data_IF_383825297785
#
_entry.id   IF_383825297785
#
_cell.length_a   1.000
_cell.length_b   1.000
_cell.length_c   1.000
_cell.angle_alpha   90.00
_cell.angle_beta   90.00
_cell.angle_gamma   90.00
#
_symmetry.space_group_name_H-M   'P 1'
#
loop_
_entity.id
_entity.type
_entity.pdbx_description
1 polymer ?
#
# COMPACT_ATOMS: atom_id res chain seq x y z
N UNK A 1 -11.17 -0.75 40.91
CA UNK A 1 -12.32 -1.11 40.41
C UNK A 1 -13.10 -2.58 40.11
N UNK A 2 -13.56 -2.89 40.49
CA UNK A 2 -14.49 -4.22 40.60
C UNK A 2 -14.55 -4.62 39.02
N UNK A 3 -13.64 -6.27 38.90
CA UNK A 3 -13.71 -6.91 37.27
C UNK A 3 -14.91 -7.69 36.71
N UNK A 4 -16.14 -7.96 37.91
CA UNK A 4 -16.74 -8.90 38.29
C UNK A 4 -17.80 -8.25 36.88
N UNK A 5 -18.69 -9.41 35.91
CA UNK A 5 -19.42 -9.13 34.82
C UNK A 5 -20.60 -9.00 35.16
N UNK A 6 -21.01 -7.52 34.82
CA UNK A 6 -22.49 -7.32 34.92
C UNK A 6 -23.88 -8.43 35.04
N UNK A 7 -24.53 -8.00 35.78
CA UNK A 7 -25.57 -8.79 35.99
C UNK A 7 -26.54 -8.85 34.68
N UNK A 8 -27.52 -10.36 34.85
CA UNK A 8 -28.21 -11.02 33.82
C UNK A 8 -28.49 -10.21 32.70
N UNK A 9 -28.93 -8.57 33.13
CA UNK A 9 -30.15 -7.59 32.56
C UNK A 9 -29.40 -6.39 32.71
N UNK A 10 -28.24 -6.05 32.65
CA UNK A 10 -27.33 -4.97 32.22
C UNK A 10 -27.25 -4.90 30.85
N UNK A 11 -27.42 -4.04 29.92
CA UNK A 11 -26.62 -3.68 29.07
C UNK A 11 -25.32 -3.26 28.68
N UNK A 12 -24.62 -4.37 28.57
CA UNK A 12 -22.99 -3.80 28.05
C UNK A 12 -22.65 -3.01 26.65
N UNK A 13 -22.72 -1.52 26.99
CA UNK A 13 -21.84 -0.69 25.81
C UNK A 13 -20.74 -1.19 25.31
N UNK A 14 -20.58 -2.51 24.41
CA UNK A 14 -19.73 -2.86 24.09
C UNK A 14 -18.73 -1.86 23.30
N UNK A 15 -17.61 -1.78 24.05
CA UNK A 15 -16.83 -0.26 23.65
C UNK A 15 -15.85 -0.79 22.20
N UNK A 16 -16.21 -0.14 20.90
CA UNK A 16 -16.13 -0.46 19.74
C UNK A 16 -14.59 -0.35 20.01
N UNK A 17 -13.75 -1.48 19.27
CA UNK A 17 -12.52 -1.54 18.53
C UNK A 17 -11.84 -0.66 17.95
N UNK A 18 -12.67 -0.01 16.72
CA UNK A 18 -12.54 1.15 16.33
C UNK A 18 -12.49 2.70 16.78
N UNK A 19 -13.12 2.87 18.14
CA UNK A 19 -13.03 3.80 18.64
C UNK A 19 -11.50 4.14 19.66
N UNK A 20 -11.11 3.39 20.25
CA UNK A 20 -9.99 3.13 20.90
C UNK A 20 -9.18 3.26 20.17
N UNK A 21 -8.73 2.42 18.57
CA UNK A 21 -7.50 2.42 17.72
C UNK A 21 -7.92 4.43 17.27
N UNK A 22 -8.78 4.71 16.55
CA UNK A 22 -9.24 6.22 16.20
C UNK A 22 -8.61 7.09 17.08
N UNK A 23 -8.70 6.84 18.53
CA UNK A 23 -8.39 7.70 19.35
C UNK A 23 -6.60 7.90 19.92
N UNK A 24 -6.84 6.36 19.94
CA UNK A 24 -4.79 6.14 19.75
C UNK A 24 -4.03 7.09 18.27
N UNK A 25 -4.54 6.67 17.22
CA UNK A 25 -4.10 7.35 15.83
C UNK A 25 -4.06 8.18 16.00
N UNK A 26 -5.21 9.26 15.91
CA UNK A 26 -5.75 10.10 15.40
C UNK A 26 -5.68 11.36 16.46
N UNK A 27 -5.67 11.53 17.59
CA UNK A 27 -6.30 12.12 18.36
C UNK A 27 -4.70 12.04 19.55
N UNK A 28 -3.94 10.97 19.31
CA UNK A 28 -2.59 11.04 19.45
C UNK A 28 -2.65 10.73 21.15
N UNK A 29 -4.00 10.18 21.65
CA UNK A 29 -3.85 10.22 23.30
C UNK A 29 -3.45 8.98 24.17
N UNK A 30 -2.93 9.21 25.41
CA UNK A 30 -2.64 8.17 25.68
C UNK A 30 -3.63 6.64 26.44
N UNK A 31 -2.91 5.94 26.68
CA UNK A 31 -4.57 4.87 26.89
C UNK A 31 -4.95 4.87 28.02
N UNK A 32 -4.59 6.04 29.04
CA UNK A 32 -4.88 6.22 30.47
C UNK A 32 -5.73 7.79 29.85
N UNK A 33 -5.89 8.51 28.94
CA UNK A 33 -6.89 9.62 28.62
C UNK A 33 -7.86 8.86 27.74
N UNK A 34 -7.90 7.83 26.76
CA UNK A 34 -8.71 7.13 26.20
C UNK A 34 -9.62 6.26 27.59
N UNK A 35 -9.36 6.02 28.28
CA UNK A 35 -9.82 5.16 29.43
C UNK A 35 -10.85 6.36 30.19
N UNK A 36 -10.22 7.51 30.27
CA UNK A 36 -11.07 8.89 31.10
C UNK A 36 -12.18 9.11 29.88
N UNK A 37 -11.60 9.92 28.37
CA UNK A 37 -12.84 10.32 27.76
C UNK A 37 -13.70 9.04 27.19
N UNK A 38 -13.75 7.67 27.04
CA UNK A 38 -14.67 6.88 26.67
C UNK A 38 -14.99 6.22 27.89
N UNK A 39 -14.72 5.18 29.10
CA UNK A 39 -15.02 4.37 29.93
C UNK A 39 -14.42 3.22 29.80
N UNK A 40 -13.35 2.87 28.18
CA UNK A 40 -12.98 1.54 28.14
C UNK A 40 -11.66 1.53 29.03
N UNK A 41 -11.94 0.32 29.75
CA UNK A 41 -10.64 -0.31 30.42
C UNK A 41 -8.96 -0.37 29.90
N UNK A 42 -7.86 0.64 30.33
CA UNK A 42 -6.85 0.39 29.80
C UNK A 42 -6.71 -0.73 28.88
N UNK A 43 -7.10 -1.98 29.94
CA UNK A 43 -6.67 -3.19 29.38
C UNK A 43 -7.12 -3.37 28.14
N UNK A 44 -7.84 -3.01 27.94
CA UNK A 44 -9.24 -3.00 26.49
C UNK A 44 -8.43 -2.06 25.43
N UNK A 45 -8.42 -1.28 25.95
CA UNK A 45 -8.33 -0.15 25.10
C UNK A 45 -6.19 -0.57 24.10
N UNK A 46 -5.67 -1.11 25.42
CA UNK A 46 -4.16 -1.70 25.03
C UNK A 46 -4.47 -3.06 24.23
N UNK A 47 -5.30 -4.16 24.43
CA UNK A 47 -5.59 -4.96 23.46
C UNK A 47 -6.01 -4.48 22.43
N UNK A 48 -6.31 -3.83 22.09
CA UNK A 48 -7.61 -3.28 20.86
C UNK A 48 -6.11 -2.68 20.06
N UNK A 49 -5.58 -1.76 20.42
CA UNK A 49 -4.01 -1.27 19.75
C UNK A 49 -2.96 -2.73 19.38
N UNK A 50 -2.69 -3.37 20.42
CA UNK A 50 -2.08 -3.85 20.27
C UNK A 50 -1.97 -5.43 19.45
N UNK A 51 -3.09 -5.95 19.64
CA UNK A 51 -3.08 -7.41 18.98
C UNK A 51 -3.66 -6.99 17.29
N UNK A 52 -3.04 -7.22 16.51
CA UNK A 52 -3.23 -7.65 14.82
C UNK A 52 -4.48 -8.24 15.09
N UNK A 53 -5.43 -7.84 14.48
CA UNK A 53 -6.87 -9.01 13.68
C UNK A 53 -6.27 -9.15 11.84
N UNK A 54 -7.05 -10.37 11.75
CA UNK A 54 -6.73 -10.36 10.22
C UNK A 54 -7.03 -9.58 9.24
N UNK A 55 -7.34 -8.55 9.53
CA UNK A 55 -7.23 -7.11 8.87
C UNK A 55 -6.08 -6.20 9.24
N UNK A 56 -5.22 -7.00 10.02
CA UNK A 56 -4.40 -5.95 9.94
C UNK A 56 -3.12 -6.96 10.19
N UNK A 57 -3.48 -8.12 9.90
CA UNK A 57 -2.02 -9.10 9.64
C UNK A 57 -1.60 -8.94 8.22
N UNK A 58 -0.35 -8.55 8.56
CA UNK A 58 0.82 -7.90 7.36
C UNK A 58 1.25 -9.18 6.80
N UNK A 59 0.69 -9.82 5.50
CA UNK A 59 1.56 -10.35 4.95
C UNK A 59 3.15 -9.77 4.60
N UNK A 60 4.13 -10.45 5.47
CA UNK A 60 5.68 -10.28 5.18
C UNK A 60 5.87 -10.22 3.67
N UNK A 61 6.64 -9.18 3.13
CA UNK A 61 6.40 -8.62 1.73
C UNK A 61 5.90 -7.22 0.75
N UNK A 62 4.39 -7.60 1.70
CA UNK A 62 3.17 -6.69 1.15
C UNK A 62 3.76 -5.00 0.77
N UNK A 63 3.80 -4.60 -0.29
CA UNK A 63 4.41 -2.54 -0.22
C UNK A 63 2.64 -1.90 0.34
N UNK A 64 3.57 -1.13 1.01
CA UNK A 64 1.85 0.00 1.85
C UNK A 64 2.06 0.78 0.87
N UNK A 65 0.62 1.37 1.57
CA UNK A 65 0.51 3.05 0.78
C UNK A 65 1.92 3.93 1.30
N UNK A 66 2.22 4.10 1.96
CA UNK A 66 3.53 4.90 2.56
C UNK A 66 5.03 4.08 2.29
N UNK A 67 4.91 2.84 1.86
CA UNK A 67 6.23 2.72 0.98
C UNK A 67 6.17 2.70 -0.39
N UNK A 68 4.51 2.73 -1.20
CA UNK A 68 4.95 3.10 -2.53
C UNK A 68 4.66 5.12 -2.61
N UNK A 69 4.59 5.55 -1.73
CA UNK A 69 4.36 7.09 -1.49
C UNK A 69 5.82 7.44 -1.66
N UNK A 70 6.73 6.62 -0.42
CA UNK A 70 7.88 7.11 -0.28
C UNK A 70 8.52 6.56 -1.46
N UNK A 71 9.03 5.00 -2.18
CA UNK A 71 9.73 4.75 -2.85
C UNK A 71 9.57 4.79 -4.21
N UNK A 72 8.24 4.85 -4.40
CA UNK A 72 7.71 4.78 -6.14
C UNK A 72 7.08 6.10 -6.54
N UNK A 73 6.31 6.96 -5.60
CA UNK A 73 5.71 8.18 -6.37
C UNK A 73 6.59 9.33 -6.42
N UNK A 74 7.37 9.34 -5.03
CA UNK A 74 8.67 10.45 -4.91
C UNK A 74 9.84 10.19 -5.32
N UNK A 75 9.84 8.91 -4.72
CA UNK A 75 11.47 8.18 -5.62
C UNK A 75 11.32 8.01 -6.87
N UNK A 76 10.51 7.85 -7.46
CA UNK A 76 10.29 7.68 -9.14
C UNK A 76 9.47 8.64 -10.09
N UNK A 77 8.50 8.41 -9.50
CA UNK A 77 6.71 9.08 -10.67
C UNK A 77 7.15 10.45 -10.70
N UNK A 78 7.48 11.47 -9.60
CA UNK A 78 7.62 12.98 -9.60
C UNK A 78 9.10 13.35 -10.23
N UNK A 79 10.07 12.35 -10.09
CA UNK A 79 11.31 12.61 -10.79
C UNK A 79 10.69 12.88 -12.45
N UNK A 80 10.30 11.48 -12.67
CA UNK A 80 10.25 11.03 -14.14
C UNK A 80 8.85 11.96 -14.62
N UNK A 81 8.09 12.29 -14.22
CA UNK A 81 7.19 13.55 -14.50
C UNK A 81 7.80 14.61 -14.39
N UNK A 82 8.67 15.64 -14.13
CA UNK A 82 9.00 16.28 -13.52
C UNK A 82 10.34 16.31 -15.02
N UNK A 83 10.68 15.63 -15.57
CA UNK A 83 11.87 15.56 -16.36
C UNK A 83 11.10 15.62 -17.55
N UNK A 84 10.16 15.73 -17.93
CA UNK A 84 9.22 15.80 -19.27
C UNK A 84 8.02 16.20 -19.51
N UNK A 85 8.10 17.53 -18.57
CA UNK A 85 7.08 18.47 -18.56
C UNK A 85 6.43 18.61 -19.92
N UNK A 86 6.54 18.47 -21.09
CA UNK A 86 5.98 18.97 -22.25
C UNK A 86 5.93 17.48 -23.21
N UNK A 87 6.06 16.27 -22.38
CA UNK A 87 5.00 14.86 -23.29
C UNK A 87 3.96 14.76 -21.85
N UNK A 88 2.68 14.68 -22.77
CA UNK A 88 1.48 13.90 -22.30
C UNK A 88 1.57 12.91 -22.04
N UNK A 89 1.99 12.51 -20.71
CA UNK A 89 2.02 11.28 -19.81
C UNK A 89 0.85 10.97 -19.02
N UNK A 90 0.66 9.58 -18.96
CA UNK A 90 -0.51 9.44 -18.24
C UNK A 90 0.63 8.20 -17.75
N UNK A 91 0.02 8.24 -15.64
CA UNK A 91 0.13 6.99 -15.22
C UNK A 91 -0.77 5.93 -15.71
N UNK A 92 -0.10 4.70 -15.62
CA UNK A 92 -1.24 3.43 -15.78
C UNK A 92 -0.86 2.54 -14.27
N UNK A 93 -1.62 2.35 -13.57
CA UNK A 93 -1.90 1.13 -12.36
C UNK A 93 -3.24 0.56 -12.40
N UNK A 94 -2.83 -0.38 -11.51
CA UNK A 94 -4.02 -1.00 -11.34
C UNK A 94 -5.05 -0.67 -10.09
N UNK A 95 -5.79 -1.01 -9.82
CA UNK A 95 -6.45 -1.15 -8.37
C UNK A 95 -6.12 -1.79 -7.65
N UNK A 96 -4.96 -1.79 -7.17
CA UNK A 96 -4.43 -2.27 -5.65
C UNK A 96 -4.92 -1.26 -4.57
N UNK A 97 -4.58 -1.91 -3.61
CA UNK A 97 -4.80 -0.69 -2.47
C UNK A 97 -3.77 0.10 -1.88
N UNK A 98 -2.40 -0.32 -2.65
CA UNK A 98 -1.48 0.71 -2.08
C UNK A 98 -1.75 2.02 -2.97
N UNK A 99 -2.32 2.32 -4.12
CA UNK A 99 -2.15 3.15 -5.30
C UNK A 99 -3.14 4.20 -4.55
N UNK A 100 -3.80 3.60 -3.58
CA UNK A 100 -4.83 4.90 -3.12
C UNK A 100 -6.07 4.31 -3.98
N UNK A 101 -6.60 3.73 -4.65
CA UNK A 101 -7.38 3.67 -5.50
C UNK A 101 -8.59 3.65 -5.13
N UNK A 102 -9.02 3.55 -3.72
CA UNK A 102 -9.96 3.29 -2.88
C UNK A 102 -11.25 4.48 -2.25
N UNK A 103 -10.28 5.58 -2.08
CA UNK A 103 -10.84 6.67 -1.19
C UNK A 103 -9.43 8.29 -2.20
N UNK A 104 -10.56 9.14 -2.60
CA UNK A 104 -9.49 9.95 -2.58
C UNK A 104 -9.13 10.69 -1.75
N UNK A 105 -9.37 10.59 -0.32
CA UNK A 105 -8.26 11.02 0.34
C UNK A 105 -7.40 10.94 1.31
N UNK A 106 -6.47 9.71 0.55
CA UNK A 106 -5.67 8.78 1.15
C UNK A 106 -4.17 9.95 0.52
N UNK A 107 -2.94 9.18 1.34
CA UNK A 107 -1.56 10.27 0.93
C UNK A 107 -1.58 10.00 -0.94
N UNK A 108 -1.88 8.63 -1.39
CA UNK A 108 -1.26 8.39 -2.81
C UNK A 108 -2.33 9.12 -3.62
N UNK A 109 -3.45 9.33 -3.33
CA UNK A 109 -4.23 10.16 -4.34
C UNK A 109 -4.32 11.29 -4.13
N UNK A 110 -3.99 12.14 -3.08
CA UNK A 110 -3.78 13.48 -2.60
C UNK A 110 -2.38 13.87 -3.51
N UNK A 111 -1.27 12.96 -3.03
CA UNK A 111 -0.09 13.51 -4.05
C UNK A 111 -0.09 13.54 -5.49
N UNK A 112 -0.91 12.66 -5.96
CA UNK A 112 -1.14 12.66 -7.34
C UNK A 112 -1.84 13.82 -8.06
N UNK A 113 -2.68 14.14 -7.03
CA UNK A 113 -3.59 15.21 -7.88
C UNK A 113 -2.97 16.64 -7.57
N UNK A 114 -2.21 16.78 -6.06
CA UNK A 114 -1.34 17.67 -6.10
C UNK A 114 0.18 18.45 -7.10
N UNK A 115 0.80 17.09 -7.40
CA UNK A 115 1.87 16.99 -8.42
C UNK A 115 0.80 16.85 -10.12
N UNK A 116 -0.37 17.41 -10.13
CA UNK A 116 -1.11 17.31 -11.43
C UNK A 116 -0.30 15.60 -12.38
N UNK A 117 -0.35 14.96 -11.55
CA UNK A 117 0.09 13.41 -12.28
C UNK A 117 -1.51 13.19 -12.91
N UNK A 118 -1.54 13.14 -14.03
CA UNK A 118 -2.33 12.36 -14.78
C UNK A 118 -2.80 10.98 -15.28
N UNK A 119 -3.42 10.09 -14.44
CA UNK A 119 -3.60 8.73 -14.30
C UNK A 119 -4.27 8.40 -15.09
N UNK A 120 -4.46 7.21 -15.96
CA UNK A 120 -5.09 6.41 -16.72
C UNK A 120 -6.65 6.03 -15.74
N UNK A 121 -7.39 6.72 -15.74
CA UNK A 121 -8.33 6.15 -14.45
C UNK A 121 -10.00 6.08 -15.92
N UNK A 122 -10.77 5.66 -14.96
CA UNK A 122 -10.65 4.13 -14.88
C UNK A 122 -9.99 3.01 -15.11
N UNK A 123 -9.30 2.63 -14.22
CA UNK A 123 -8.96 0.91 -14.82
C UNK A 123 -9.77 -0.20 -14.85
N UNK A 124 -10.24 -1.06 -15.35
CA UNK A 124 -11.20 -2.37 -15.39
C UNK A 124 -10.49 -3.02 -14.22
N UNK A 125 -11.42 -3.57 -13.29
CA UNK A 125 -10.74 -3.88 -11.95
C UNK A 125 -10.62 -5.91 -12.46
N UNK A 126 -9.48 -6.54 -12.47
CA UNK A 126 -9.07 -7.98 -12.80
C UNK A 126 -8.98 -7.77 -14.24
N UNK A 127 -7.95 -6.77 -15.21
CA UNK A 127 -7.51 -6.62 -16.03
C UNK A 127 -6.13 -6.73 -16.50
N UNK A 128 -5.26 -7.79 -16.19
CA UNK A 128 -4.03 -7.77 -16.63
C UNK A 128 -3.46 -7.88 -17.67
N UNK A 129 -4.88 -8.11 -18.85
CA UNK A 129 -4.36 -8.48 -20.20
C UNK A 129 -4.44 -6.86 -20.98
N UNK A 130 -5.08 -6.29 -20.20
CA UNK A 130 -4.94 -4.58 -21.03
C UNK A 130 -3.77 -4.23 -20.15
N UNK A 131 -2.76 -4.14 -19.49
CA UNK A 131 -2.12 -3.95 -18.88
C UNK A 131 -0.59 -3.97 -19.76
N UNK A 132 0.07 -3.36 -20.39
CA UNK A 132 1.67 -3.34 -21.05
C UNK A 132 2.21 -3.75 -20.38
N UNK A 133 2.44 -3.79 -19.28
CA UNK A 133 3.31 -4.15 -18.11
C UNK A 133 3.34 -5.42 -17.94
N UNK A 134 2.18 -6.42 -17.78
CA UNK A 134 2.22 -7.79 -18.12
C UNK A 134 3.18 -8.29 -19.41
N UNK A 135 2.58 -7.91 -20.46
CA UNK A 135 3.79 -8.18 -21.78
C UNK A 135 4.98 -8.45 -21.08
N UNK A 136 5.54 -7.16 -20.93
CA UNK A 136 7.02 -7.02 -20.35
C UNK A 136 7.23 -7.63 -19.31
N UNK A 137 6.60 -8.23 -18.28
CA UNK A 137 6.65 -8.82 -17.43
C UNK A 137 6.69 -10.62 -18.23
N UNK A 138 6.04 -11.14 -18.84
CA UNK A 138 6.00 -12.08 -19.54
C UNK A 138 6.97 -12.47 -20.09
N UNK A 139 7.84 -11.68 -21.05
CA UNK A 139 8.96 -11.54 -21.92
C UNK A 139 10.08 -11.64 -20.65
N UNK A 140 9.93 -10.59 -19.82
CA UNK A 140 11.49 -11.00 -18.69
C UNK A 140 11.37 -12.03 -18.11
N UNK A 141 10.22 -12.83 -17.51
CA UNK A 141 10.11 -14.27 -16.78
C UNK A 141 10.76 -14.92 -17.79
N UNK A 142 10.18 -14.93 -19.48
CA UNK A 142 10.93 -16.23 -19.59
C UNK A 142 12.36 -16.00 -20.03
N UNK A 143 13.13 -14.92 -20.21
CA UNK A 143 14.66 -15.11 -20.43
C UNK A 143 15.04 -15.17 -19.31
N UNK A 144 14.93 -14.99 -17.92
CA UNK A 144 15.11 -15.23 -16.62
C UNK A 144 15.36 -16.39 -16.27
N UNK A 145 14.26 -16.83 -16.47
CA UNK A 145 13.75 -18.77 -16.18
C UNK A 145 15.01 -19.47 -17.35
N UNK A 146 15.90 -19.02 -18.35
CA UNK A 146 16.49 -19.40 -19.09
C UNK A 146 17.93 -19.61 -18.22
N UNK A 147 18.06 -18.67 -17.57
CA UNK A 147 19.46 -18.91 -16.53
C UNK A 147 19.68 -19.98 -15.22
N UNK A 148 18.62 -20.23 -14.99
CA UNK A 148 18.20 -20.94 -14.11
C UNK A 148 18.86 -20.67 -13.07
N UNK A 149 18.39 -19.47 -11.83
CA UNK A 149 18.74 -18.88 -10.94
C UNK A 149 18.75 -19.55 -9.53
N UNK A 150 19.54 -19.81 -8.94
CA UNK A 150 19.60 -20.56 -7.76
C UNK A 150 19.02 -20.37 -6.16
N UNK A 151 19.56 -19.08 -6.10
CA UNK A 151 18.76 -18.13 -5.21
C UNK A 151 18.27 -16.87 -5.53
N UNK A 152 18.45 -15.83 -4.36
CA UNK A 152 17.20 -14.83 -4.63
C UNK A 152 18.89 -13.53 -5.39
N UNK A 153 19.91 -13.76 -4.91
CA UNK A 153 20.59 -12.65 -5.56
C UNK A 153 20.59 -12.75 -7.06
N UNK A 154 20.90 -14.18 -7.44
CA UNK A 154 21.48 -14.80 -8.73
C UNK A 154 19.96 -14.31 -9.77
N UNK A 155 19.16 -14.37 -9.10
CA UNK A 155 17.51 -13.97 -9.25
C UNK A 155 17.56 -12.68 -9.76
N UNK A 156 18.11 -11.54 -8.90
CA UNK A 156 18.27 -10.52 -9.26
C UNK A 156 19.10 -9.57 -10.08
N UNK A 157 20.17 -10.30 -10.25
CA UNK A 157 21.30 -9.89 -11.14
C UNK A 157 20.85 -10.22 -12.13
N UNK A 158 20.14 -11.39 -12.70
CA UNK A 158 19.82 -11.59 -14.34
C UNK A 158 18.27 -11.25 -14.22
N UNK A 159 17.33 -10.51 -13.19
CA UNK A 159 16.59 -9.94 -13.69
C UNK A 159 17.08 -8.45 -14.47
N UNK A 160 18.07 -7.54 -13.72
CA UNK A 160 18.40 -6.27 -14.14
C UNK A 160 19.55 -6.70 -15.29
N UNK A 161 20.19 -7.76 -15.56
CA UNK A 161 20.59 -8.26 -16.81
C UNK A 161 20.15 -8.07 -17.76
N UNK A 162 18.84 -9.20 -18.10
CA UNK A 162 17.97 -9.21 -19.05
C UNK A 162 17.27 -7.60 -18.94
N UNK A 163 16.99 -7.19 -18.09
CA UNK A 163 16.03 -5.83 -18.11
C UNK A 163 16.74 -4.77 -18.94
N UNK A 164 18.17 -4.71 -18.91
CA UNK A 164 18.95 -3.65 -19.45
C UNK A 164 19.22 -4.13 -20.82
N UNK A 165 19.37 -5.28 -21.37
CA UNK A 165 19.66 -5.87 -22.85
C UNK A 165 18.45 -5.40 -23.70
N UNK A 166 17.04 -5.45 -22.81
CA UNK A 166 15.63 -5.07 -23.77
C UNK A 166 15.81 -3.62 -23.78
N UNK A 167 16.41 -2.43 -23.28
CA UNK A 167 16.40 -1.62 -23.35
C UNK A 167 17.37 -1.65 -24.41
N UNK A 168 18.43 -1.93 -25.18
CA UNK A 168 19.19 -1.43 -26.19
C UNK A 168 18.58 -2.29 -27.70
N UNK A 169 17.64 -2.07 -27.92
CA UNK A 169 16.89 -1.85 -29.24
C UNK A 169 16.31 -0.55 -29.96
N UNK A 170 16.73 0.46 -30.34
CA UNK A 170 16.78 1.17 -31.68
C UNK A 170 17.04 1.66 -32.25
N UNK A 171 18.59 1.17 -32.53
CA UNK A 171 19.14 1.84 -34.15
C UNK A 171 19.41 1.28 -34.92
N UNK A 172 18.12 0.99 -35.54
CA UNK A 172 17.86 0.43 -36.75
C UNK A 172 16.57 1.55 -37.55
N UNK A 173 16.99 2.20 -38.57
CA UNK A 173 16.51 3.14 -39.45
C UNK A 173 15.74 4.31 -38.85
#
# INVERSE_FOLDING_TARGET
>A
MDSSPPRANEEWPTPSRRTSRVLRRYAHLSYRQIERTTGIPKSTVHRHTHYNTSRTYRHPGGITQDDYLRDILKGWVEPTFSEFWNQRRILQEDNDGAHGTKTYWNPCAQFKKDKRINLLHPWPPQSPDLSPIENCWRILKSRVRKRQARDDEELKAYLLKEWDKSRKKKSII
#
